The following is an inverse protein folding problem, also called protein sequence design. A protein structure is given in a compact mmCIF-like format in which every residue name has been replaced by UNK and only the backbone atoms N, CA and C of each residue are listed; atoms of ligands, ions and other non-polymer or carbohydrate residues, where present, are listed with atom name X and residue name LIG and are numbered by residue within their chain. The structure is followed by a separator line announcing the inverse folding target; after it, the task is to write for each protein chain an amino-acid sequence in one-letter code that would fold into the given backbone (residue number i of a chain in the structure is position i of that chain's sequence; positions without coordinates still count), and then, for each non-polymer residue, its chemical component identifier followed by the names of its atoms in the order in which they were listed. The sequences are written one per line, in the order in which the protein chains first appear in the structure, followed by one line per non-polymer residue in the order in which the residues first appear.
data_IF_734815007501
#
_entry.id   IF_734815007501
#
_cell.length_a   1.000
_cell.length_b   1.000
_cell.length_c   1.000
_cell.angle_alpha   90.00
_cell.angle_beta   90.00
_cell.angle_gamma   90.00
#
_symmetry.space_group_name_H-M   'P 1'
#
loop_
_entity.id
_entity.type
_entity.pdbx_description
1 polymer ?
#
# COMPACT_ATOMS: atom_id res chain seq x y z
N UNK A 1 -2.27 -15.68 1.40
CA UNK A 1 -1.80 -14.97 1.23
C UNK A 1 -1.58 -13.90 1.34
N UNK A 2 -0.31 -12.68 1.95
CA UNK A 2 -0.09 -11.50 2.72
C UNK A 2 -0.63 -10.66 1.55
N UNK A 3 -1.53 -10.02 2.57
CA UNK A 3 -1.64 -8.53 1.36
C UNK A 3 -1.44 -7.09 2.03
N UNK A 4 -0.88 -6.24 1.93
CA UNK A 4 -0.54 -5.04 2.32
C UNK A 4 -1.15 -3.77 1.72
N UNK A 5 -1.65 -2.88 2.31
CA UNK A 5 -1.92 -1.21 1.93
C UNK A 5 -1.15 -0.42 2.18
N UNK A 6 -0.32 -0.21 1.15
CA UNK A 6 0.82 0.45 1.04
C UNK A 6 0.03 2.21 1.15
N UNK A 7 0.46 3.26 1.94
CA UNK A 7 -0.25 4.99 1.57
C UNK A 7 1.47 5.73 1.55
N UNK A 8 1.27 6.71 1.00
CA UNK A 8 1.80 7.86 0.83
C UNK A 8 1.73 9.12 0.94
N UNK A 9 1.63 9.93 1.92
CA UNK A 9 1.93 11.51 2.10
C UNK A 9 2.21 12.14 1.49
N UNK A 10 3.50 11.06 0.80
CA UNK A 10 4.73 12.66 -0.32
C UNK A 10 4.39 12.55 -1.28
N UNK A 11 4.40 13.59 -1.83
CA UNK A 11 4.20 14.32 -3.15
C UNK A 11 4.97 13.81 -4.04
N UNK A 12 6.52 12.94 -3.46
CA UNK A 12 8.06 12.74 -4.43
C UNK A 12 7.49 11.38 -3.89
N UNK A 13 6.46 10.41 -4.13
CA UNK A 13 6.58 9.07 -4.30
C UNK A 13 7.49 8.32 -4.99
N UNK A 14 8.65 8.41 -4.87
CA UNK A 14 9.55 7.69 -5.90
C UNK A 14 9.69 6.24 -5.36
N UNK A 15 9.06 5.09 -6.23
CA UNK A 15 9.15 3.37 -5.81
C UNK A 15 10.98 3.38 -5.87
N UNK A 16 11.65 2.72 -5.20
CA UNK A 16 12.68 2.35 -4.69
C UNK A 16 12.85 0.50 -4.47
N UNK A 17 14.64 0.28 -4.24
CA UNK A 17 14.46 -0.66 -3.85
C UNK A 17 13.56 -1.87 -2.60
N UNK A 18 13.13 -1.31 -1.94
CA UNK A 18 11.90 -1.79 -0.84
C UNK A 18 10.83 -2.23 -1.35
N UNK A 19 10.47 -1.41 -3.17
CA UNK A 19 8.96 -1.49 -3.62
C UNK A 19 9.72 -2.87 -4.40
N UNK A 20 10.54 -3.18 -4.77
CA UNK A 20 11.55 -4.13 -5.68
C UNK A 20 11.30 -5.90 -4.63
N UNK A 21 11.79 -5.29 -3.36
CA UNK A 21 11.78 -6.10 -2.24
C UNK A 21 10.51 -6.84 -1.73
N UNK A 22 8.96 -5.63 -1.74
CA UNK A 22 8.27 -6.23 -1.39
C UNK A 22 7.53 -7.21 -2.78
N UNK A 23 7.50 -6.64 -3.75
CA UNK A 23 6.91 -7.21 -4.91
C UNK A 23 7.63 -8.79 -5.22
N UNK A 24 8.30 -8.90 -5.11
CA UNK A 24 9.55 -10.41 -5.16
C UNK A 24 8.86 -11.09 -4.11
N UNK A 25 8.54 -10.98 -2.88
CA UNK A 25 7.56 -11.66 -1.57
C UNK A 25 6.53 -12.19 -2.42
N UNK A 26 5.65 -11.70 -3.66
CA UNK A 26 4.46 -12.35 -3.92
C UNK A 26 3.35 -11.54 -3.04
N UNK A 27 4.06 -10.84 -2.50
CA UNK A 27 2.60 -10.04 -1.54
C UNK A 27 1.14 -9.09 -2.39
N UNK A 28 0.49 -9.42 -1.85
CA UNK A 28 -0.67 -8.25 -2.91
C UNK A 28 -0.13 -6.92 -2.54
N UNK A 29 0.60 -6.12 -3.16
CA UNK A 29 0.35 -4.83 -2.64
C UNK A 29 -0.51 -3.57 -3.16
N UNK A 30 -1.39 -3.39 -2.67
CA UNK A 30 -2.79 -2.29 -2.96
C UNK A 30 -2.19 -0.49 -2.74
N UNK A 31 -1.48 -0.20 -3.36
CA UNK A 31 -1.06 1.16 -3.48
C UNK A 31 -2.17 2.48 -3.69
N UNK A 32 -2.32 3.64 -2.43
CA UNK A 32 -2.89 4.69 -2.57
C UNK A 32 -2.43 6.11 -2.32
N UNK A 33 -3.01 7.20 -2.47
CA UNK A 33 -2.18 8.46 -2.03
C UNK A 33 -3.13 8.34 -0.58
N UNK A 34 -1.92 9.30 0.51
CA UNK A 34 -2.65 9.30 1.41
C UNK A 34 -2.85 10.87 1.83
N UNK A 35 -3.47 11.77 2.49
CA UNK A 35 -3.71 10.92 3.63
C UNK A 35 -5.42 10.31 3.31
N UNK A 36 -5.77 9.20 3.83
CA UNK A 36 -6.80 8.13 3.50
C UNK A 36 -7.68 8.73 4.77
N UNK A 37 -8.98 8.89 4.31
CA UNK A 37 -10.34 8.61 5.45
C UNK A 37 -10.62 7.23 5.80
N UNK A 38 -10.64 7.22 7.14
CA UNK A 38 -11.24 5.24 7.82
C UNK A 38 -12.26 5.14 7.10
N UNK A 39 -13.25 5.46 6.46
CA UNK A 39 -13.83 4.80 5.23
C UNK A 39 -13.19 3.75 4.15
N UNK A 40 -12.13 4.95 3.66
CA UNK A 40 -11.35 4.15 2.55
C UNK A 40 -10.37 3.05 3.17
N UNK A 41 -9.76 3.32 4.15
CA UNK A 41 -9.19 1.90 4.60
C UNK A 41 -10.14 1.09 5.10
N UNK A 42 -11.17 1.43 5.27
CA UNK A 42 -11.72 0.05 5.81
C UNK A 42 -12.42 -0.72 4.28
N UNK A 43 -12.63 0.16 3.52
CA UNK A 43 -12.59 -0.57 1.80
C UNK A 43 -11.98 -1.44 1.02
N UNK A 44 -10.75 -1.11 1.35
CA UNK A 44 -9.08 -1.15 1.01
C UNK A 44 -9.12 -2.78 2.04
N UNK A 45 -9.18 -2.48 3.02
CA UNK A 45 -7.87 -2.98 4.56
C UNK A 45 -9.18 -3.69 5.03
N UNK A 46 -10.16 -3.71 5.16
CA UNK A 46 -11.31 -3.77 6.10
C UNK A 46 -11.26 -5.56 6.77
N UNK A 47 -11.06 -5.99 5.45
CA UNK A 47 -11.14 -7.80 5.67
C UNK A 47 -9.66 -8.44 5.26
N UNK A 48 -8.89 -7.75 5.91
CA UNK A 48 -6.99 -8.13 6.08
C UNK A 48 -7.43 -9.24 7.30
#
# INVERSE_FOLDING_TARGET
MMRILLTTCSYQDTPGPHHDLMESQGWEIVRERGPLSEARMLELAGDF
#
